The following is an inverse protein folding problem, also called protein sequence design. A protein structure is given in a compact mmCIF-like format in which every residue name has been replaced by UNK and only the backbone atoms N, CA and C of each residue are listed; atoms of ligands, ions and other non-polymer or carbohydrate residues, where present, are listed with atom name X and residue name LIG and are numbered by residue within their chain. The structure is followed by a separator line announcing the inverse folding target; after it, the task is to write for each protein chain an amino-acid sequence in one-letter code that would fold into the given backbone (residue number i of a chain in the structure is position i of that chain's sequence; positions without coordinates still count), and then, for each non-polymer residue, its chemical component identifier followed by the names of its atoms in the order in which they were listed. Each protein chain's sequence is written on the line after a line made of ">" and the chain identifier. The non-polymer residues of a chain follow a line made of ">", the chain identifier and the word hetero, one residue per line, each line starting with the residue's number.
data_IF_376226591090
#
_entry.id   IF_376226591090
#
_cell.length_a   1.000
_cell.length_b   1.000
_cell.length_c   1.000
_cell.angle_alpha   90.00
_cell.angle_beta   90.00
_cell.angle_gamma   90.00
#
_symmetry.space_group_name_H-M   'P 1'
#
loop_
_entity.id
_entity.type
_entity.pdbx_description
1 polymer ?
#
# COMPACT_ATOMS: atom_id res chain seq x y z
N UNK A 1 -30.35 -5.54 8.50
CA UNK A 1 -30.60 -4.72 7.81
C UNK A 1 -29.57 -5.30 6.37
N UNK A 2 -29.49 -5.93 5.21
CA UNK A 2 -28.52 -6.42 4.33
C UNK A 2 -28.18 -4.78 4.06
N UNK A 3 -26.71 -4.23 4.25
CA UNK A 3 -26.13 -3.33 3.32
C UNK A 3 -26.41 -3.49 2.11
N UNK A 4 -27.04 -2.08 1.28
CA UNK A 4 -27.51 -2.29 -0.23
C UNK A 4 -26.07 -1.90 -1.06
N UNK A 5 -25.50 -1.18 -0.26
CA UNK A 5 -23.92 -0.93 -0.80
C UNK A 5 -22.66 -1.45 -0.34
N UNK A 6 -21.80 -2.11 -0.93
CA UNK A 6 -20.62 -2.40 -0.21
C UNK A 6 -19.52 -1.68 0.83
N UNK A 7 -20.10 -0.12 0.62
CA UNK A 7 -19.29 0.96 0.88
C UNK A 7 -19.27 1.47 2.27
N UNK A 8 -18.62 1.50 3.03
CA UNK A 8 -18.65 1.94 4.53
C UNK A 8 -19.14 3.39 4.37
N UNK A 9 -19.57 4.30 5.35
CA UNK A 9 -20.21 6.02 5.43
C UNK A 9 -19.24 6.49 6.26
N UNK A 10 -18.81 7.49 5.89
CA UNK A 10 -17.84 8.43 5.99
C UNK A 10 -17.36 8.14 7.71
N UNK A 11 -18.86 8.20 8.97
CA UNK A 11 -18.44 8.00 10.26
C UNK A 11 -17.76 6.48 10.52
N UNK A 12 -17.98 5.63 9.73
CA UNK A 12 -17.24 4.22 10.35
C UNK A 12 -16.06 4.20 9.66
N UNK A 13 -15.17 5.08 8.73
CA UNK A 13 -14.10 5.62 9.15
C UNK A 13 -13.22 6.21 9.67
N UNK A 14 -14.06 7.63 9.88
CA UNK A 14 -13.78 8.21 11.54
C UNK A 14 -13.67 7.86 12.62
N UNK A 15 -14.34 6.60 13.07
CA UNK A 15 -14.10 5.45 13.86
C UNK A 15 -12.84 4.66 13.75
N UNK A 16 -12.67 4.20 12.29
CA UNK A 16 -11.14 3.40 12.64
C UNK A 16 -10.19 4.49 12.39
N UNK A 17 -10.32 5.80 11.96
CA UNK A 17 -9.16 7.03 12.49
C UNK A 17 -8.92 6.92 13.88
N UNK A 18 -10.21 7.01 14.45
CA UNK A 18 -9.72 7.52 15.92
C UNK A 18 -9.07 6.05 16.48
N UNK A 19 -9.69 4.87 16.29
CA UNK A 19 -9.15 3.73 16.52
C UNK A 19 -7.20 3.62 16.62
N UNK A 20 -7.04 3.93 15.27
CA UNK A 20 -5.47 3.98 14.80
C UNK A 20 -5.29 5.45 15.59
N UNK A 21 -5.04 7.12 15.90
CA UNK A 21 -4.75 7.55 16.47
C UNK A 21 -5.19 7.21 18.19
N UNK A 22 -6.06 6.41 18.41
CA UNK A 22 -5.49 5.96 20.06
C UNK A 22 -4.82 4.79 19.92
N UNK A 23 -4.67 3.88 19.21
CA UNK A 23 -3.35 2.97 19.12
C UNK A 23 -2.08 3.41 18.98
N UNK A 24 -1.81 4.72 18.02
CA UNK A 24 -0.72 5.05 18.36
C UNK A 24 -0.56 6.37 19.40
N UNK A 25 -1.04 6.55 20.48
CA UNK A 25 -1.35 7.64 20.81
C UNK A 25 -1.16 8.95 20.56
N UNK A 26 -1.37 9.16 18.66
CA UNK A 26 -0.97 10.49 17.78
C UNK A 26 -2.29 11.14 18.18
N UNK A 27 -2.60 12.48 17.93
CA UNK A 27 -3.62 13.24 17.31
C UNK A 27 -3.20 13.53 16.08
N UNK A 28 -4.69 13.18 15.58
CA UNK A 28 -4.66 13.39 14.00
C UNK A 28 -4.91 14.78 13.11
N UNK A 29 -3.98 15.70 12.77
CA UNK A 29 -4.62 16.80 12.15
C UNK A 29 -5.62 16.57 11.16
N UNK A 30 -6.27 17.75 10.68
CA UNK A 30 -7.17 17.85 9.54
C UNK A 30 -7.04 17.30 8.84
N UNK A 31 -7.63 16.64 8.01
CA UNK A 31 -7.30 16.07 6.49
C UNK A 31 -8.70 15.57 5.70
N UNK A 32 -8.73 15.69 4.14
CA UNK A 32 -10.06 15.59 3.18
C UNK A 32 -10.72 14.84 3.77
N UNK A 33 -12.10 15.11 3.81
CA UNK A 33 -13.10 14.21 4.18
C UNK A 33 -13.66 13.47 2.60
N UNK A 34 -13.52 13.33 1.86
CA UNK A 34 -13.39 12.57 0.70
C UNK A 34 -13.53 11.23 1.05
N UNK A 35 -14.94 10.43 0.93
CA UNK A 35 -14.64 9.27 0.97
C UNK A 35 -13.43 8.03 0.58
N UNK A 36 -12.62 8.44 -0.55
CA UNK A 36 -11.73 7.98 -1.38
C UNK A 36 -10.53 8.36 -0.34
N UNK A 37 -9.91 9.45 0.43
CA UNK A 37 -9.25 9.57 1.09
C UNK A 37 -8.90 8.89 2.41
N UNK A 38 -10.25 8.68 2.96
CA UNK A 38 -10.39 7.78 4.15
C UNK A 38 -9.75 5.77 3.86
N UNK A 39 -10.33 6.02 2.65
CA UNK A 39 -10.55 4.27 2.05
C UNK A 39 -8.68 4.06 2.06
N UNK A 40 -7.99 4.55 1.39
CA UNK A 40 -6.66 5.55 1.36
C UNK A 40 -5.69 5.18 2.69
N UNK A 41 -6.19 5.84 3.17
CA UNK A 41 -5.91 6.24 4.84
C UNK A 41 -6.22 4.65 5.86
N UNK A 42 -7.21 4.25 5.19
CA UNK A 42 -7.69 3.02 6.08
C UNK A 42 -6.41 2.01 5.49
N UNK A 43 -5.94 1.66 4.11
CA UNK A 43 -5.38 0.88 3.27
C UNK A 43 -3.86 0.90 3.83
N UNK A 44 -3.51 2.78 4.28
CA UNK A 44 -2.39 2.69 4.74
C UNK A 44 -1.98 2.21 6.13
N UNK A 45 -3.06 2.35 7.37
CA UNK A 45 -3.25 1.50 8.06
C UNK A 45 -2.79 0.16 8.94
N UNK A 46 -3.90 -0.14 7.60
CA UNK A 46 -3.51 -1.90 7.34
C UNK A 46 -2.33 -2.22 6.79
N UNK A 47 -1.37 -1.70 5.72
CA UNK A 47 -0.09 -1.71 5.70
C UNK A 47 0.99 -1.10 7.27
N UNK A 48 0.67 -0.55 7.90
CA UNK A 48 1.65 -0.01 8.98
C UNK A 48 0.84 -1.50 9.90
N UNK A 49 -0.10 -1.94 10.31
CA UNK A 49 -0.29 -2.90 10.62
C UNK A 49 0.43 -4.45 10.64
N UNK A 50 0.69 -4.64 9.16
CA UNK A 50 1.41 -5.58 8.41
C UNK A 50 2.87 -5.88 8.76
N UNK A 51 3.40 -4.42 8.70
CA UNK A 51 4.69 -4.43 9.77
C UNK A 51 5.12 -4.42 10.94
N UNK A 52 3.71 -4.08 11.80
CA UNK A 52 3.68 -4.47 13.01
C UNK A 52 3.69 -6.15 13.23
N UNK A 53 2.82 -6.73 12.66
CA UNK A 53 2.83 -8.15 12.85
C UNK A 53 3.91 -8.61 12.29
N UNK A 54 4.80 -8.44 11.11
CA UNK A 54 6.06 -9.08 11.00
C UNK A 54 6.86 -8.96 11.79
N UNK A 55 6.44 -7.95 13.01
CA UNK A 55 7.65 -7.88 13.82
C UNK A 55 8.48 -6.82 14.44
N UNK A 56 8.08 -5.78 13.09
CA UNK A 56 8.69 -4.64 13.19
C UNK A 56 8.17 -3.66 14.49
N UNK A 57 8.91 -3.31 15.01
CA UNK A 57 8.62 -1.96 16.15
C UNK A 57 8.47 -0.58 15.46
N UNK A 58 7.07 -0.01 15.60
CA UNK A 58 7.28 1.53 14.55
C UNK A 58 7.07 2.27 15.60
N UNK A 59 7.34 3.22 14.84
CA UNK A 59 7.89 4.41 15.62
C UNK A 59 7.13 5.71 14.04
N UNK A 60 6.36 6.52 15.13
CA UNK A 60 5.83 8.08 14.46
C UNK A 60 6.72 8.83 14.50
N UNK A 61 6.28 9.18 13.19
CA UNK A 61 8.02 10.39 12.59
C UNK A 61 7.37 11.31 11.77
N UNK A 62 7.74 12.52 12.39
CA UNK A 62 7.70 14.01 11.45
C UNK A 62 6.02 14.78 12.41
N UNK A 63 5.75 14.50 13.21
CA UNK A 63 4.60 14.92 13.75
C UNK A 63 4.75 16.12 13.33
N UNK A 64 3.43 16.91 12.40
CA UNK A 64 3.21 18.41 12.07
C UNK A 64 1.98 19.26 13.40
N UNK A 65 3.17 19.78 14.06
CA UNK A 65 2.27 20.43 15.29
C UNK A 65 2.10 19.79 16.54
N UNK A 66 2.74 18.62 16.64
CA UNK A 66 2.24 17.45 17.13
C UNK A 66 1.30 16.52 17.12
N UNK A 67 0.80 16.37 15.52
CA UNK A 67 -0.43 15.69 15.39
C UNK A 67 0.22 15.23 13.63
N UNK A 68 -0.80 13.80 13.82
CA UNK A 68 -0.05 12.97 12.71
C UNK A 68 -1.07 13.24 11.61
N UNK A 69 -0.18 14.23 10.55
CA UNK A 69 -0.88 14.82 9.34
C UNK A 69 -0.51 13.86 7.67
N UNK A 70 -1.62 12.61 7.59
CA UNK A 70 -1.74 12.41 6.24
C UNK A 70 -1.55 13.30 5.19
N UNK A 71 -0.95 12.46 4.09
CA UNK A 71 -0.49 13.25 2.66
C UNK A 71 -1.87 13.03 1.85
N UNK A 72 -2.96 13.29 1.99
CA UNK A 72 -3.90 13.46 1.16
C UNK A 72 -4.25 14.12 -0.44
N UNK A 73 -3.11 14.27 -0.76
CA UNK A 73 -3.05 14.81 -2.31
C UNK A 73 -1.27 14.31 -3.00
N UNK A 74 -1.48 14.31 -4.09
CA UNK A 74 -0.16 13.74 -5.16
C UNK A 74 0.80 14.96 -4.53
N UNK A 75 0.54 16.22 -4.60
CA UNK A 75 1.34 17.09 -4.18
C UNK A 75 1.84 17.78 -2.69
N UNK A 76 2.90 18.34 -2.38
CA UNK A 76 3.44 18.49 -1.48
C UNK A 76 4.46 18.18 -0.94
N UNK A 77 5.49 18.78 -0.53
CA UNK A 77 6.67 17.90 -0.07
C UNK A 77 6.13 17.17 1.06
N UNK A 78 7.22 15.93 1.13
CA UNK A 78 7.41 14.78 2.31
C UNK A 78 7.25 15.17 3.28
N UNK A 79 8.63 16.26 3.61
CA UNK A 79 8.66 16.89 4.94
C UNK A 79 7.55 17.61 5.55
N UNK A 80 6.88 18.04 4.93
CA UNK A 80 4.84 18.68 5.43
C UNK A 80 4.28 17.17 6.60
N UNK A 81 4.45 16.44 5.76
CA UNK A 81 3.64 15.01 6.43
C UNK A 81 4.02 13.98 7.56
N UNK A 82 3.50 13.21 8.09
CA UNK A 82 3.89 12.41 9.13
C UNK A 82 4.18 11.16 8.26
N UNK A 83 4.71 10.17 8.41
CA UNK A 83 5.14 8.90 8.39
C UNK A 83 5.35 7.71 9.37
N UNK A 84 5.97 6.57 9.56
CA UNK A 84 6.29 5.73 9.89
C UNK A 84 7.65 5.17 10.08
N UNK A 85 8.33 5.16 11.02
CA UNK A 85 9.64 4.25 11.05
C UNK A 85 9.43 2.89 11.78
N UNK A 86 9.71 2.16 10.82
CA UNK A 86 9.35 0.59 10.99
C UNK A 86 11.18 -0.25 11.55
N UNK A 87 11.31 -0.90 12.34
CA UNK A 87 12.53 -1.58 12.47
C UNK A 87 12.33 -2.62 13.37
N UNK A 88 12.90 -3.44 12.60
CA UNK A 88 13.32 -5.01 12.69
C UNK A 88 14.57 -5.57 13.10
N UNK A 89 14.80 -5.85 14.51
CA UNK A 89 15.90 -6.46 15.09
C UNK A 89 16.49 -8.07 14.49
N UNK A 90 17.70 -7.99 13.89
CA UNK A 90 17.76 -9.36 13.73
C UNK A 90 18.32 -9.83 15.25
N UNK A 91 18.83 -11.38 15.17
CA UNK A 91 19.39 -12.07 16.39
C UNK A 91 21.20 -11.78 16.68
N UNK A 92 21.24 -10.72 16.03
CA UNK A 92 22.82 -10.22 16.29
C UNK A 92 22.61 -8.53 16.39
N UNK A 93 21.67 -8.08 16.69
CA UNK A 93 21.25 -6.74 16.64
C UNK A 93 21.78 -5.63 15.54
N UNK A 94 22.06 -6.13 14.47
CA UNK A 94 21.85 -5.37 13.27
C UNK A 94 20.14 -5.37 13.07
N UNK A 95 19.45 -3.94 12.41
CA UNK A 95 18.09 -4.13 11.80
C UNK A 95 17.72 -4.06 10.74
N UNK A 96 16.99 -4.14 10.30
CA UNK A 96 16.46 -3.39 9.06
C UNK A 96 15.32 -2.25 9.43
N UNK A 97 15.26 -1.23 8.59
CA UNK A 97 14.89 -0.14 8.81
C UNK A 97 14.05 0.17 7.74
N UNK A 98 12.77 0.55 7.46
CA UNK A 98 11.99 0.98 6.73
C UNK A 98 11.26 1.74 6.84
N UNK A 99 11.03 2.60 5.95
CA UNK A 99 9.78 4.14 6.56
C UNK A 99 8.93 4.12 5.35
N UNK A 100 7.44 4.16 6.01
CA UNK A 100 5.99 4.22 5.48
C UNK A 100 5.40 5.03 5.40
N UNK A 101 4.95 5.40 3.53
CA UNK A 101 4.61 6.96 3.51
C UNK A 101 3.46 6.62 2.97
N UNK A 102 2.49 8.04 3.24
CA UNK A 102 1.35 8.22 2.43
C UNK A 102 1.43 8.85 1.38
N UNK A 103 1.22 8.59 0.26
CA UNK A 103 1.06 9.35 -1.13
C UNK A 103 2.22 10.17 -1.44
N UNK A 104 3.35 9.28 -1.22
CA UNK A 104 4.26 9.67 -2.14
C UNK A 104 4.75 9.49 -3.32
N UNK A 105 5.62 10.39 -3.70
CA UNK A 105 5.71 10.32 -5.19
C UNK A 105 6.90 9.38 -5.25
N UNK A 106 7.10 8.43 -5.96
CA UNK A 106 8.21 7.61 -6.63
C UNK A 106 8.50 8.06 -7.84
N UNK A 107 10.58 7.54 -8.66
CA UNK A 107 10.73 8.02 -9.68
C UNK A 107 10.28 6.66 -10.42
N UNK A 108 10.75 7.07 -11.52
CA UNK A 108 10.26 5.66 -12.45
C UNK A 108 11.93 4.48 -12.62
N UNK A 109 12.07 3.66 -12.48
CA UNK A 109 12.99 2.40 -12.78
C UNK A 109 13.62 2.82 -13.91
N UNK A 110 12.78 3.19 -15.01
CA UNK A 110 13.44 3.41 -16.51
C UNK A 110 14.07 5.05 -16.50
N UNK A 111 13.17 5.98 -16.03
CA UNK A 111 13.30 7.15 -16.35
C UNK A 111 13.53 8.51 -15.78
N UNK A 112 14.52 8.73 -14.93
CA UNK A 112 15.02 9.67 -13.94
C UNK A 112 13.99 11.39 -14.19
N UNK A 113 13.69 11.54 -15.04
CA UNK A 113 12.32 12.33 -15.08
C UNK A 113 11.06 11.92 -15.50
N UNK A 114 10.74 10.75 -15.12
CA UNK A 114 9.02 10.32 -14.81
C UNK A 114 8.99 9.87 -13.43
N UNK A 115 7.86 10.08 -12.87
CA UNK A 115 7.08 10.40 -11.34
C UNK A 115 5.89 9.74 -11.49
N UNK A 116 5.33 8.77 -10.69
CA UNK A 116 4.09 8.50 -10.56
C UNK A 116 3.98 8.50 -8.64
N UNK A 117 3.05 8.86 -8.33
CA UNK A 117 2.37 9.01 -6.95
C UNK A 117 1.53 7.71 -6.75
N UNK A 118 1.92 6.79 -6.09
CA UNK A 118 1.20 5.50 -5.10
C UNK A 118 0.60 5.89 -4.18
N UNK A 119 -0.43 5.44 -3.18
CA UNK A 119 -0.71 6.13 -2.36
C UNK A 119 -0.41 5.43 -0.80
N UNK A 120 0.18 4.21 -1.14
CA UNK A 120 1.73 3.71 0.27
C UNK A 120 2.59 3.70 -0.26
N UNK A 121 3.81 4.08 0.05
CA UNK A 121 5.14 3.52 -0.28
C UNK A 121 5.92 3.15 0.41
N UNK A 122 6.60 2.23 0.67
CA UNK A 122 7.71 1.86 1.63
C UNK A 122 9.18 1.87 0.71
N UNK A 123 9.91 2.49 1.91
CA UNK A 123 11.47 2.79 1.21
C UNK A 123 12.39 2.46 2.11
N UNK A 124 13.76 2.43 1.75
CA UNK A 124 14.19 1.98 2.81
C UNK A 124 14.91 2.76 3.34
N UNK A 125 14.95 4.30 3.10
CA UNK A 125 15.27 5.78 3.37
C UNK A 125 14.60 6.80 3.85
N UNK A 126 14.68 7.75 5.20
CA UNK A 126 13.96 8.85 5.39
C UNK A 126 14.39 9.57 4.47
N UNK A 127 15.45 9.69 3.82
CA UNK A 127 15.56 10.88 3.18
C UNK A 127 15.50 11.12 1.40
N UNK A 128 14.14 11.59 1.63
CA UNK A 128 13.11 11.83 -0.19
C UNK A 128 14.16 13.12 -0.84
N UNK A 129 14.48 12.97 -2.52
CA UNK A 129 15.46 13.78 -3.19
C UNK A 129 14.27 14.71 -3.44
N UNK A 130 14.74 16.13 -3.96
CA UNK A 130 13.95 17.20 -4.66
C UNK A 130 14.51 17.46 -5.53
N UNK A 131 13.34 17.83 -7.02
CA UNK A 131 13.50 18.12 -8.06
C UNK A 131 12.67 19.84 -8.42
N UNK A 132 13.42 20.56 -8.97
CA UNK A 132 12.35 21.67 -9.22
C UNK A 132 12.30 21.41 -10.97
N UNK A 133 12.86 20.87 -11.72
CA UNK A 133 12.41 20.73 -12.94
C UNK A 133 10.96 19.58 -13.47
N UNK A 134 10.19 19.56 -12.92
CA UNK A 134 8.80 18.48 -12.93
C UNK A 134 7.86 19.33 -13.38
N UNK A 135 7.54 20.88 -12.20
CA UNK A 135 7.02 21.64 -13.15
C UNK A 135 6.91 22.57 -13.25
N UNK A 136 6.46 23.30 -14.60
CA UNK A 136 6.50 23.82 -15.35
C UNK A 136 6.27 25.78 -13.98
N UNK A 137 5.95 25.12 -13.07
CA UNK A 137 6.36 26.27 -11.99
C UNK A 137 7.64 25.96 -10.87
N UNK A 138 7.88 27.40 -10.27
CA UNK A 138 9.01 27.06 -9.44
C UNK A 138 8.45 26.20 -8.59
N UNK A 139 7.60 25.51 -8.12
CA UNK A 139 7.19 24.20 -7.09
C UNK A 139 8.33 23.01 -6.99
N UNK A 140 8.83 22.65 -6.05
CA UNK A 140 9.71 21.52 -5.95
C UNK A 140 8.71 20.43 -5.61
N UNK A 141 9.04 19.25 -6.56
CA UNK A 141 8.46 17.72 -5.84
C UNK A 141 9.95 17.33 -5.37
N UNK A 142 8.59 16.39 -4.48
CA UNK A 142 9.46 16.16 -3.29
C UNK A 142 9.31 14.41 -4.20
N UNK A 143 10.18 13.67 -3.38
CA UNK A 143 9.94 11.76 -4.20
C UNK A 143 10.68 11.08 -3.38
N UNK A 144 10.96 9.89 -3.79
CA UNK A 144 11.36 8.64 -3.36
C UNK A 144 12.28 8.15 -4.55
N UNK A 145 13.68 8.02 -4.68
CA UNK A 145 14.44 7.61 -5.64
C UNK A 145 14.24 5.85 -5.73
N UNK A 146 14.35 5.44 -7.31
CA UNK A 146 14.24 4.28 -7.30
C UNK A 146 14.93 3.27 -6.47
N UNK A 147 16.46 3.84 -6.26
CA UNK A 147 16.96 2.98 -5.57
C UNK A 147 16.56 2.50 -3.91
N UNK A 148 15.88 3.58 -3.20
CA UNK A 148 15.44 3.55 -2.42
C UNK A 148 13.64 2.63 -2.27
N UNK A 149 13.43 2.62 -3.25
CA UNK A 149 11.69 2.09 -3.16
C UNK A 149 11.43 0.72 -3.09
N UNK A 150 10.97 0.41 -1.95
CA UNK A 150 10.99 -1.36 -1.50
C UNK A 150 9.78 -1.75 -2.35
N UNK A 151 9.21 -1.50 -2.22
CA UNK A 151 7.72 -1.34 -2.92
C UNK A 151 6.33 -0.44 -2.56
N UNK A 152 5.20 -0.32 -2.82
CA UNK A 152 4.04 0.12 -3.34
C UNK A 152 2.64 -0.55 -2.72
N UNK A 153 1.60 0.36 -2.60
CA UNK A 153 0.25 0.05 -2.72
C UNK A 153 -0.64 1.01 -3.39
N UNK A 154 -1.45 0.67 -4.43
CA UNK A 154 -2.60 1.61 -4.72
C UNK A 154 -3.51 1.00 -4.15
N UNK A 155 -4.21 1.72 -3.40
CA UNK A 155 -6.07 1.94 -2.78
C UNK A 155 -6.73 2.61 -3.49
N UNK A 156 -7.71 1.87 -4.40
CA UNK A 156 -9.09 2.24 -5.14
C UNK A 156 -10.42 2.08 -4.48
N UNK A 157 -11.24 3.43 -4.23
CA UNK A 157 -12.58 3.10 -3.17
C UNK A 157 -13.68 2.66 -4.65
N UNK A 158 -13.19 1.50 -5.35
CA UNK A 158 -14.69 0.99 -5.77
C UNK A 158 -13.91 -0.28 -6.53
N UNK A 159 -15.53 -0.75 -7.18
CA UNK A 159 -15.31 -2.13 -7.80
C UNK A 159 -14.21 -3.06 -8.85
N UNK A 160 -13.75 -3.59 -8.53
CA UNK A 160 -12.73 -3.73 -9.47
C UNK A 160 -12.99 -4.32 -11.28
N UNK A 161 -12.33 -3.70 -12.08
CA UNK A 161 -12.39 -4.29 -13.09
C UNK A 161 -10.93 -4.55 -13.70
N UNK A 162 -11.44 -5.15 -15.34
CA UNK A 162 -10.15 -5.85 -15.99
C UNK A 162 -8.84 -4.23 -16.17
N UNK A 163 -9.24 -3.84 -16.65
CA UNK A 163 -8.48 -2.44 -16.77
C UNK A 163 -7.67 -2.43 -16.09
N UNK A 164 -8.30 -1.47 -14.89
CA UNK A 164 -7.59 -1.18 -13.36
C UNK A 164 -6.54 -2.30 -13.07
N UNK A 165 -7.34 -3.85 -13.29
CA UNK A 165 -5.96 -4.43 -12.74
C UNK A 165 -4.50 -4.40 -14.21
N UNK A 166 -5.20 -4.34 -15.05
CA UNK A 166 -3.82 -4.39 -16.34
C UNK A 166 -3.45 -2.81 -16.05
N UNK A 167 -3.81 -1.67 -15.46
CA UNK A 167 -3.13 -0.41 -15.19
C UNK A 167 -2.14 -0.89 -14.09
N UNK A 168 -3.02 -1.06 -13.10
CA UNK A 168 -1.69 -1.82 -12.09
C UNK A 168 -0.64 -2.28 -12.36
N UNK A 169 -0.90 -3.49 -13.05
CA UNK A 169 1.25 -4.33 -13.52
C UNK A 169 1.45 -3.10 -14.09
N UNK A 170 1.47 -2.56 -15.40
CA UNK A 170 1.67 -1.10 -15.92
C UNK A 170 2.84 -0.28 -15.08
N UNK A 171 1.97 0.10 -13.94
CA UNK A 171 2.22 1.21 -12.44
C UNK A 171 3.40 -0.05 -12.05
N UNK A 172 3.65 -1.37 -11.14
CA UNK A 172 4.37 -2.17 -10.87
C UNK A 172 5.63 -2.37 -11.54
N UNK A 173 4.91 -2.78 -13.28
CA UNK A 173 6.47 -2.60 -14.32
C UNK A 173 7.11 -1.51 -14.29
N UNK A 174 6.69 0.24 -14.15
CA UNK A 174 7.23 1.18 -14.46
C UNK A 174 7.95 1.44 -13.29
N UNK A 175 7.56 1.02 -11.92
CA UNK A 175 8.47 1.31 -10.43
C UNK A 175 8.95 0.11 -9.91
N UNK A 176 9.00 -0.90 -10.47
CA UNK A 176 9.26 -2.32 -9.95
C UNK A 176 9.47 -3.56 -10.55
N UNK A 177 10.30 -2.88 -11.68
CA UNK A 177 10.08 -4.33 -13.54
C UNK A 177 10.56 -5.81 -12.57
N UNK A 178 11.42 -5.43 -11.77
CA UNK A 178 11.77 -7.17 -11.56
C UNK A 178 10.56 -7.87 -10.89
N UNK A 179 9.27 -7.46 -10.33
CA UNK A 179 8.41 -8.13 -9.71
C UNK A 179 7.60 -8.63 -10.80
N UNK A 180 7.97 -7.95 -12.19
CA UNK A 180 7.19 -8.76 -13.54
C UNK A 180 7.62 -9.47 -14.05
N UNK A 181 8.99 -9.13 -14.25
CA UNK A 181 10.21 -9.63 -15.26
C UNK A 181 11.15 -11.08 -14.58
N UNK A 182 11.19 -10.44 -13.17
CA UNK A 182 12.40 -11.53 -12.57
C UNK A 182 11.55 -11.85 -11.61
N UNK A 183 10.19 -12.44 -11.04
CA UNK A 183 9.48 -12.64 -9.50
C UNK A 183 10.08 -13.22 -8.68
N UNK A 184 11.13 -14.61 -9.29
CA UNK A 184 12.23 -15.35 -8.19
C UNK A 184 12.67 -14.58 -7.26
N UNK A 185 13.54 -13.40 -7.65
CA UNK A 185 14.35 -12.25 -6.96
C UNK A 185 13.48 -12.23 -5.53
N UNK A 186 12.27 -12.52 -5.26
CA UNK A 186 11.27 -11.93 -4.34
C UNK A 186 11.10 -12.88 -3.28
N UNK A 187 11.05 -14.33 -3.95
CA UNK A 187 10.98 -15.50 -2.84
C UNK A 187 10.98 -15.78 -1.75
N UNK A 188 12.14 -14.45 -1.36
CA UNK A 188 12.43 -14.68 0.93
C UNK A 188 12.23 -12.72 1.14
N UNK A 189 11.58 -12.43 0.32
CA UNK A 189 10.98 -11.25 0.85
C UNK A 189 10.19 -11.46 1.74
N UNK A 190 10.47 -10.21 2.82
CA UNK A 190 9.85 -10.07 4.16
C UNK A 190 8.53 -9.07 4.12
N UNK A 191 8.45 -8.32 2.73
CA UNK A 191 7.90 -6.85 2.65
C UNK A 191 6.83 -7.47 1.66
N UNK A 192 5.73 -6.72 2.12
CA UNK A 192 4.33 -6.88 1.28
C UNK A 192 4.76 -6.77 -0.35
N UNK A 193 4.34 -7.92 -1.36
CA UNK A 193 4.46 -7.15 -2.88
C UNK A 193 3.65 -6.32 -3.12
N UNK A 194 4.21 -5.15 -4.25
CA UNK A 194 3.32 -4.32 -5.00
C UNK A 194 1.96 -4.76 -4.63
N UNK A 195 0.70 -4.04 -3.98
CA UNK A 195 -0.57 -4.26 -3.92
C UNK A 195 -1.83 -3.46 -4.13
N UNK A 196 -2.55 -3.93 -5.05
CA UNK A 196 -3.81 -3.39 -5.46
C UNK A 196 -4.55 -3.89 -4.17
N UNK A 197 -4.89 -2.81 -3.52
CA UNK A 197 -6.26 -2.80 -2.35
C UNK A 197 -7.61 -2.61 -2.69
N UNK A 198 -8.44 -2.83 -3.09
CA UNK A 198 -9.57 -2.72 -3.48
C UNK A 198 -11.06 -2.78 -2.39
N UNK A 199 -11.70 -1.80 -2.00
CA UNK A 199 -12.83 -1.83 -1.46
C UNK A 199 -14.24 -2.77 -1.87
N UNK A 200 -14.29 -2.76 -3.12
CA UNK A 200 -15.11 -3.77 -4.02
C UNK A 200 -15.15 -4.92 -3.97
N UNK A 201 -15.92 -6.41 -4.24
CA UNK A 201 -15.89 -7.54 -4.87
C UNK A 201 -15.69 -8.04 -6.02
N UNK A 202 -14.43 -8.90 -6.45
CA UNK A 202 -14.28 -9.52 -7.52
C UNK A 202 -15.33 -10.28 -7.93
N UNK A 203 -15.89 -9.71 -9.35
CA UNK A 203 -16.52 -10.54 -10.19
C UNK A 203 -15.62 -12.01 -10.68
N UNK A 204 -16.74 -12.92 -11.40
CA UNK A 204 -15.76 -13.86 -11.98
C UNK A 204 -14.60 -13.95 -13.02
N UNK A 205 -14.62 -12.71 -14.16
CA UNK A 205 -13.76 -12.68 -14.80
C UNK A 205 -12.66 -11.74 -13.92
N UNK A 206 -12.75 -10.99 -13.35
CA UNK A 206 -11.99 -10.35 -12.63
C UNK A 206 -10.83 -11.23 -11.50
N UNK A 207 -11.67 -12.04 -11.06
CA UNK A 207 -10.69 -12.97 -10.16
C UNK A 207 -10.24 -13.93 -10.64
N UNK A 208 -10.46 -14.26 -12.16
CA UNK A 208 -9.21 -15.14 -13.34
C UNK A 208 -8.19 -14.32 -13.46
N UNK A 209 -8.28 -13.10 -13.75
CA UNK A 209 -7.29 -12.13 -13.51
C UNK A 209 -6.66 -11.98 -12.59
N UNK A 210 -6.99 -11.89 -11.36
CA UNK A 210 -6.19 -11.95 -9.92
C UNK A 210 -4.97 -12.91 -10.07
N UNK A 211 -6.06 -14.44 -10.16
CA UNK A 211 -5.47 -15.71 -10.45
C UNK A 211 -4.17 -15.76 -11.21
N UNK A 212 -4.31 -15.01 -12.67
CA UNK A 212 -3.43 -14.95 -13.06
C UNK A 212 -2.13 -14.47 -13.45
N UNK A 213 -2.32 -12.89 -12.56
CA UNK A 213 -1.50 -11.93 -12.30
C UNK A 213 -0.54 -12.70 -11.13
N UNK A 214 -0.98 -12.78 -10.34
CA UNK A 214 -0.44 -13.43 -9.18
C UNK A 214 0.49 -14.84 -9.31
N UNK A 215 -0.28 -15.58 -10.25
CA UNK A 215 0.59 -16.58 -10.66
C UNK A 215 1.78 -16.45 -11.32
N UNK A 216 2.34 -15.07 -11.79
CA UNK A 216 3.11 -15.15 -12.60
C UNK A 216 3.71 -13.72 -12.28
N UNK A 217 3.30 -13.02 -11.07
CA UNK A 217 3.86 -11.27 -11.24
C UNK A 217 4.23 -11.72 -9.56
N UNK A 218 5.35 -11.07 -9.16
CA UNK A 218 5.28 -11.10 -8.00
C UNK A 218 4.54 -9.55 -7.33
N UNK A 219 2.63 -9.49 -7.13
CA UNK A 219 2.20 -9.01 -6.84
C UNK A 219 0.58 -9.42 -6.24
N UNK A 220 -0.04 -8.14 -5.51
CA UNK A 220 -1.45 -8.91 -4.50
C UNK A 220 -2.15 -8.25 -5.23
N UNK A 221 -3.24 -8.99 -5.02
CA UNK A 221 -4.56 -8.45 -5.27
C UNK A 221 -5.73 -8.53 -4.06
N UNK A 222 -5.92 -7.48 -3.61
CA UNK A 222 -6.97 -7.72 -2.14
C UNK A 222 -8.26 -6.76 -2.74
N UNK A 223 -9.28 -7.52 -2.51
CA UNK A 223 -10.66 -6.90 -2.73
C UNK A 223 -11.49 -7.24 -1.54
N UNK A 224 -12.70 -6.37 -1.37
CA UNK A 224 -13.32 -6.50 -0.12
C UNK A 224 -13.35 -6.01 1.36
N UNK A 225 -11.85 -4.83 1.27
CA UNK A 225 -11.47 -4.54 2.13
C UNK A 225 -12.29 -3.42 2.84
N UNK A 226 -13.76 -3.36 2.59
CA UNK A 226 -14.62 -3.25 3.36
C UNK A 226 -15.17 -3.90 4.19
N UNK A 227 -15.02 -5.08 4.28
CA UNK A 227 -16.17 -5.76 5.37
C UNK A 227 -14.96 -6.37 6.34
N UNK A 228 -15.59 -5.82 7.72
CA UNK A 228 -14.77 -6.78 8.87
C UNK A 228 -14.06 -8.11 8.57
N UNK A 229 -14.86 -8.56 8.13
CA UNK A 229 -14.24 -10.16 8.04
C UNK A 229 -13.16 -10.25 6.89
N UNK A 230 -13.13 -9.09 5.94
CA UNK A 230 -11.79 -9.40 4.87
C UNK A 230 -10.72 -8.66 5.68
N UNK A 231 -10.73 -7.60 6.20
CA UNK A 231 -9.88 -6.95 7.36
C UNK A 231 -9.58 -7.73 8.68
N UNK A 232 -10.27 -8.40 9.30
CA UNK A 232 -9.44 -9.42 10.02
C UNK A 232 -9.14 -10.55 9.32
N UNK A 233 -9.33 -11.20 8.38
CA UNK A 233 -8.62 -12.24 7.06
C UNK A 233 -6.96 -11.18 7.11
N UNK A 234 -7.30 -10.50 6.60
CA UNK A 234 -5.84 -9.68 6.28
C UNK A 234 -4.90 -9.78 7.35
N UNK A 235 -5.96 -9.26 8.73
CA UNK A 235 -4.96 -9.07 10.11
C UNK A 235 -4.71 -10.49 10.46
N UNK A 236 -5.51 -11.50 10.27
CA UNK A 236 -5.78 -12.58 11.06
C UNK A 236 -4.18 -13.18 11.15
N UNK A 237 -4.10 -14.20 12.28
CA UNK A 237 -2.69 -14.97 12.00
C UNK A 237 -2.56 -15.53 9.97
N UNK A 238 -3.64 -16.36 10.30
CA UNK A 238 -3.63 -16.62 8.83
C UNK A 238 -3.58 -15.57 7.97
N UNK A 239 -4.59 -15.06 7.58
CA UNK A 239 -4.11 -13.45 6.85
C UNK A 239 -3.24 -13.12 6.68
N UNK A 240 -1.97 -13.27 7.52
CA UNK A 240 -0.79 -12.66 7.65
C UNK A 240 0.07 -14.02 6.67
N UNK A 241 -0.12 -15.06 7.28
CA UNK A 241 0.69 -16.33 6.38
C UNK A 241 0.24 -16.19 4.66
N UNK A 242 -1.30 -16.23 5.19
CA UNK A 242 -1.60 -15.71 3.23
C UNK A 242 -0.53 -14.49 2.40
N UNK A 243 -0.95 -13.55 3.27
CA UNK A 243 -0.31 -12.30 2.86
C UNK A 243 1.19 -12.43 2.30
N UNK A 244 2.12 -12.88 3.81
CA UNK A 244 2.89 -13.07 3.14
C UNK A 244 3.60 -14.16 2.41
N UNK A 245 2.50 -14.92 1.82
CA UNK A 245 3.17 -15.86 0.61
C UNK A 245 1.84 -15.19 -0.89
N UNK A 246 1.44 -14.56 -0.40
CA UNK A 246 0.90 -13.34 -2.11
C UNK A 246 2.25 -12.86 -2.30
N UNK A 247 2.12 -12.94 -3.78
CA UNK A 247 3.24 -12.42 -4.61
C UNK A 247 4.13 -13.53 -4.98
N UNK A 248 4.61 -14.80 -4.14
CA UNK A 248 4.95 -16.00 -4.53
C UNK A 248 4.41 -17.11 -5.59
N UNK A 249 4.96 -16.91 -6.70
CA UNK A 249 4.13 -18.11 -8.05
C UNK A 249 3.35 -18.94 -6.91
N UNK A 250 2.20 -19.12 -7.10
CA UNK A 250 0.98 -20.04 -6.56
C UNK A 250 0.70 -21.06 -7.54
N UNK A 251 0.92 -22.37 -6.69
CA UNK A 251 1.34 -23.68 -7.41
C UNK A 251 -0.74 -24.45 -6.83
N UNK A 252 -0.90 -23.56 -6.19
CA UNK A 252 -2.51 -23.59 -6.20
C UNK A 252 -3.25 -24.20 -7.34
N UNK A 253 -3.75 -25.45 -8.12
CA UNK A 253 -4.41 -25.31 -8.97
C UNK A 253 -5.74 -24.56 -8.98
N UNK A 254 -6.15 -23.94 -9.94
CA UNK A 254 -7.40 -22.90 -9.81
C UNK A 254 -8.23 -23.42 -9.18
N UNK A 255 -9.27 -22.12 -8.52
CA UNK A 255 -10.63 -22.52 -7.82
C UNK A 255 -11.63 -22.80 -8.25
N UNK A 256 -11.61 -22.70 -9.71
CA UNK A 256 -12.88 -22.98 -10.69
C UNK A 256 -12.38 -24.67 -11.41
N UNK A 257 -12.95 -25.45 -10.28
CA UNK A 257 -13.52 -26.59 -11.40
C UNK A 257 -14.54 -26.16 -12.05
N UNK A 258 -14.64 -26.48 -13.80
CA UNK A 258 -15.24 -26.62 -14.43
C UNK A 258 -17.08 -26.87 -13.97
N UNK A 259 -18.04 -26.06 -13.77
CA UNK A 259 -18.98 -26.53 -13.70
C UNK A 259 -19.91 -26.85 -14.87
N UNK A 260 -19.72 -28.21 -14.73
CA UNK A 260 -20.56 -28.99 -16.09
C UNK A 260 -22.04 -28.46 -16.04
#
# INVERSE_FOLDING_TARGET
>A
MKKTTPFKTPSEFEKELTDFSNRYRVLLAEHSKRISDYFEMTCYNLVIQYYEKKGYELEVQNLQGGKFKYKCSPTGQLKNFSYFKATKKDKQGAGEVVYIYHNATAQSAFDEKVFTTPDIVVSNSNTPAETKDYYTTKKILSYIPKENLITFCEAKHLTPFPELMVSFIGTVHELKPDCVDNNEKYSDSEHIAPSLMMSGTFSKPTRRIQYSFEKRYYVNFFDNLFEDISVRLFLSKYGIEQIATLGKKCDKAPIFEDEK
#
